data_IF_371564942152
#
_entry.id   IF_371564942152
#
_cell.length_a   1.000
_cell.length_b   1.000
_cell.length_c   1.000
_cell.angle_alpha   90.00
_cell.angle_beta   90.00
_cell.angle_gamma   90.00
#
_symmetry.space_group_name_H-M   'P 1'
#
loop_
_entity.id
_entity.type
_entity.pdbx_description
1 polymer ?
#
# COMPACT_ATOMS: atom_id res chain seq x y z
N UNK A 1 0.00 -26.20 -11.35
CA UNK A 1 -0.16 -24.92 -10.63
C UNK A 1 1.24 -23.84 -10.69
N UNK A 2 2.37 -24.46 -10.51
CA UNK A 2 3.49 -23.72 -10.50
C UNK A 2 3.58 -23.46 -11.90
N UNK A 3 3.44 -23.98 -13.14
CA UNK A 3 3.40 -23.02 -14.13
C UNK A 3 2.75 -21.85 -14.56
N UNK A 4 1.41 -21.98 -13.52
CA UNK A 4 0.75 -20.45 -13.96
C UNK A 4 1.22 -19.46 -13.37
N UNK A 5 2.12 -19.23 -12.39
CA UNK A 5 2.81 -18.67 -11.42
C UNK A 5 3.93 -17.96 -12.14
N UNK A 6 4.73 -19.08 -12.76
CA UNK A 6 5.87 -18.71 -14.01
C UNK A 6 5.35 -17.77 -15.18
N UNK A 7 4.06 -18.36 -15.92
CA UNK A 7 3.69 -17.49 -16.95
C UNK A 7 3.28 -16.01 -16.20
N UNK A 8 2.00 -15.97 -15.00
CA UNK A 8 2.06 -14.40 -14.70
C UNK A 8 3.34 -13.48 -14.75
N UNK A 9 4.73 -14.15 -14.12
CA UNK A 9 5.72 -13.60 -13.45
C UNK A 9 6.27 -13.10 -14.96
N UNK A 10 6.30 -14.22 -16.15
CA UNK A 10 7.24 -14.11 -17.74
C UNK A 10 6.26 -12.60 -18.06
N UNK A 11 5.13 -13.04 -18.68
CA UNK A 11 4.18 -12.05 -19.16
C UNK A 11 4.01 -10.99 -18.66
N UNK A 12 3.28 -11.01 -17.23
CA UNK A 12 3.34 -9.42 -16.69
C UNK A 12 4.67 -8.75 -16.23
N UNK A 13 5.24 -9.66 -16.34
CA UNK A 13 6.56 -8.87 -15.52
C UNK A 13 8.14 -8.85 -16.53
N UNK A 14 8.02 -9.77 -17.11
CA UNK A 14 9.57 -10.05 -18.01
C UNK A 14 10.43 -10.94 -16.95
N UNK A 15 9.82 -11.28 -15.78
CA UNK A 15 10.83 -12.59 -14.58
C UNK A 15 10.73 -13.60 -15.08
N UNK A 16 12.18 -14.37 -14.43
CA UNK A 16 12.05 -16.04 -14.76
C UNK A 16 11.68 -16.23 -13.17
N UNK A 17 10.62 -17.60 -13.57
CA UNK A 17 10.15 -18.01 -12.22
C UNK A 17 11.04 -19.18 -11.51
N UNK A 18 11.81 -19.35 -11.02
CA UNK A 18 12.63 -20.46 -10.12
C UNK A 18 12.11 -21.32 -8.73
N UNK A 19 10.68 -20.95 -8.36
CA UNK A 19 10.18 -21.49 -7.37
C UNK A 19 9.61 -20.67 -6.32
N UNK A 20 8.51 -20.97 -5.41
CA UNK A 20 8.49 -20.17 -4.36
C UNK A 20 7.30 -21.01 -3.49
N UNK A 21 7.40 -20.11 -2.06
CA UNK A 21 6.64 -20.50 -1.07
C UNK A 21 5.36 -19.90 -0.87
N UNK A 22 4.24 -20.12 -0.48
CA UNK A 22 3.25 -19.61 0.17
C UNK A 22 3.18 -19.14 1.14
N UNK A 23 2.97 -17.52 1.18
CA UNK A 23 2.29 -17.21 2.68
C UNK A 23 0.65 -16.77 2.90
N UNK A 24 0.80 -16.41 4.25
CA UNK A 24 -0.68 -15.52 4.20
C UNK A 24 -1.39 -15.18 3.25
N UNK A 25 -0.32 -14.02 2.63
CA UNK A 25 -0.94 -12.77 2.30
C UNK A 25 -0.64 -12.76 0.25
N UNK A 26 0.02 -14.02 0.39
CA UNK A 26 0.72 -14.03 -1.31
C UNK A 26 1.22 -15.57 -1.63
N UNK A 27 2.45 -15.22 -2.32
CA UNK A 27 3.55 -16.00 -2.59
C UNK A 27 4.95 -15.25 -2.99
N UNK A 28 5.76 -15.84 -2.03
CA UNK A 28 7.24 -15.07 -2.22
C UNK A 28 7.60 -15.82 -3.43
N UNK A 29 8.36 -15.49 -4.44
CA UNK A 29 8.66 -16.05 -5.64
C UNK A 29 10.39 -16.07 -5.64
N UNK A 30 11.30 -16.59 -6.00
CA UNK A 30 12.74 -16.85 -6.53
C UNK A 30 12.59 -16.61 -7.93
N UNK A 31 13.29 -15.32 -8.31
CA UNK A 31 12.96 -14.66 -9.20
C UNK A 31 14.88 -14.15 -10.02
N UNK A 32 14.91 -14.31 -11.38
CA UNK A 32 16.12 -13.68 -11.70
C UNK A 32 17.03 -12.75 -11.06
N UNK A 33 15.83 -11.63 -10.88
CA UNK A 33 15.91 -10.23 -10.49
C UNK A 33 15.85 -10.19 -8.73
N UNK A 34 15.92 -11.82 -7.94
CA UNK A 34 15.74 -11.68 -6.42
C UNK A 34 14.27 -12.15 -5.87
N UNK A 35 14.52 -11.97 -4.81
CA UNK A 35 12.99 -12.42 -4.18
C UNK A 35 11.70 -11.71 -4.33
N UNK A 36 10.75 -11.49 -4.89
CA UNK A 36 9.60 -10.80 -5.00
C UNK A 36 8.47 -11.34 -4.30
N UNK A 37 7.23 -10.85 -3.74
CA UNK A 37 6.09 -11.36 -3.65
C UNK A 37 5.06 -10.80 -4.57
N UNK A 38 4.45 -12.05 -5.28
CA UNK A 38 3.24 -11.96 -5.93
C UNK A 38 1.90 -12.05 -4.97
N UNK A 39 1.12 -11.36 -4.96
CA UNK A 39 -0.07 -11.46 -4.77
C UNK A 39 -1.63 -11.33 -5.81
N UNK A 40 -2.31 -11.88 -5.28
CA UNK A 40 -3.90 -12.10 -6.18
C UNK A 40 -4.68 -10.80 -5.21
N UNK A 41 -4.50 -9.69 -5.86
CA UNK A 41 -5.72 -8.69 -5.40
C UNK A 41 -6.96 -8.83 -5.25
N UNK A 42 -7.84 -8.38 -4.58
CA UNK A 42 -8.96 -8.40 -4.10
C UNK A 42 -9.70 -7.08 -4.18
N UNK A 43 -8.91 -6.06 -4.66
CA UNK A 43 -9.43 -4.83 -4.92
C UNK A 43 -9.73 -4.37 -6.49
N UNK A 44 -10.63 -3.74 -6.61
CA UNK A 44 -10.58 -3.26 -8.32
C UNK A 44 -9.61 -2.37 -8.61
N UNK A 45 -9.51 -2.42 -10.19
CA UNK A 45 -8.48 -1.47 -10.92
C UNK A 45 -8.25 -0.02 -10.48
N UNK A 46 -9.32 0.90 -9.89
CA UNK A 46 -9.44 1.99 -9.36
C UNK A 46 -8.47 1.92 -8.52
N UNK A 47 -9.08 1.34 -7.51
CA UNK A 47 -8.66 1.63 -5.95
C UNK A 47 -6.80 0.84 -5.62
N UNK A 48 -6.40 -0.08 -6.96
CA UNK A 48 -5.03 -0.39 -7.18
C UNK A 48 -4.32 0.59 -7.51
N UNK A 49 -4.90 1.42 -8.96
CA UNK A 49 -4.36 2.95 -9.50
C UNK A 49 -3.87 3.99 -8.35
N UNK A 50 -5.22 4.23 -7.20
CA UNK A 50 -5.11 4.98 -6.28
C UNK A 50 -3.47 4.99 -5.15
N UNK A 51 -3.90 3.21 -5.11
CA UNK A 51 -2.84 3.33 -4.22
C UNK A 51 -1.63 2.86 -4.64
N UNK A 52 -1.31 2.93 -5.86
CA UNK A 52 0.32 2.92 -6.41
C UNK A 52 0.40 4.78 -6.38
N UNK A 53 -0.15 5.42 -6.73
CA UNK A 53 -0.40 7.02 -6.88
C UNK A 53 0.50 7.18 -5.20
N UNK A 54 -0.58 6.85 -4.68
CA UNK A 54 -0.49 7.43 -3.02
C UNK A 54 0.81 6.79 -2.46
N UNK A 55 1.22 5.44 -2.77
CA UNK A 55 2.33 4.76 -2.36
C UNK A 55 3.76 6.00 -3.20
N UNK A 56 3.50 5.76 -3.72
CA UNK A 56 4.79 6.62 -5.41
C UNK A 56 4.86 7.99 -4.89
N UNK A 57 3.76 8.57 -3.82
CA UNK A 57 4.15 9.70 -3.39
C UNK A 57 4.57 9.96 -2.01
N UNK A 58 4.24 8.53 -1.69
CA UNK A 58 4.45 9.12 0.00
C UNK A 58 5.95 8.08 0.01
N UNK A 59 6.71 7.66 -1.42
CA UNK A 59 8.16 6.96 -0.93
C UNK A 59 8.57 8.69 -1.55
N UNK A 60 8.46 8.95 -2.53
CA UNK A 60 9.06 10.41 -2.91
C UNK A 60 9.54 11.74 -1.88
N UNK A 61 8.33 11.42 -0.77
CA UNK A 61 8.26 12.35 0.33
C UNK A 61 9.46 11.87 1.47
N UNK A 62 9.96 10.59 0.98
CA UNK A 62 10.89 10.17 2.32
C UNK A 62 10.04 9.22 2.94
N UNK A 63 9.16 8.61 2.97
CA UNK A 63 8.47 7.74 3.53
C UNK A 63 8.64 6.11 2.69
N UNK A 64 9.90 5.50 2.99
CA UNK A 64 10.33 4.28 2.63
C UNK A 64 9.99 2.89 3.78
N UNK A 65 9.15 3.00 4.66
CA UNK A 65 8.83 1.66 5.11
C UNK A 65 7.55 1.20 4.70
N UNK A 66 7.24 1.21 3.42
CA UNK A 66 6.45 0.48 2.34
C UNK A 66 7.02 -0.16 1.00
N UNK A 67 6.26 -1.66 0.58
CA UNK A 67 6.42 -1.71 -0.47
C UNK A 67 5.89 -1.09 -1.62
N UNK A 68 7.12 -0.31 -2.96
CA UNK A 68 5.93 -0.81 -4.04
C UNK A 68 5.67 -1.58 -5.00
N UNK A 69 4.83 -0.98 -5.69
CA UNK A 69 3.81 -2.07 -7.02
C UNK A 69 4.95 -1.94 -8.13
N UNK A 70 6.07 -3.56 -8.44
CA UNK A 70 6.19 -3.33 -9.52
C UNK A 70 5.32 -3.29 -10.67
N UNK A 71 5.95 -2.32 -11.98
CA UNK A 71 5.23 -2.51 -13.13
C UNK A 71 5.13 -3.42 -13.90
N UNK A 72 3.86 -3.73 -14.41
CA UNK A 72 4.28 -4.57 -15.43
C UNK A 72 4.39 -4.25 -16.72
N UNK A 73 5.04 -5.12 -17.23
CA UNK A 73 5.41 -4.76 -19.24
C UNK A 73 4.10 -4.04 -19.59
N UNK A 74 3.06 -4.06 -19.27
CA UNK A 74 1.94 -3.15 -20.15
C UNK A 74 1.96 -1.80 -19.41
N UNK A 75 2.71 -1.45 -18.43
CA UNK A 75 3.07 0.07 -17.89
C UNK A 75 2.03 0.28 -16.51
N UNK A 76 1.23 -0.59 -16.69
CA UNK A 76 0.51 -1.07 -15.03
C UNK A 76 0.95 -1.02 -13.96
N UNK A 77 0.60 -0.81 -12.91
CA UNK A 77 1.11 -1.66 -11.61
C UNK A 77 0.49 -2.85 -11.18
N UNK A 78 -0.16 -3.60 -11.66
CA UNK A 78 -0.90 -4.58 -11.78
C UNK A 78 -0.41 -5.17 -13.06
N UNK A 79 -1.05 -7.02 -12.99
CA UNK A 79 -0.83 -7.37 -14.14
C UNK A 79 -2.70 -8.33 -14.39
N UNK A 80 -3.06 -8.41 -15.57
CA UNK A 80 -4.63 -9.09 -15.70
C UNK A 80 -4.28 -10.54 -15.96
N UNK A 81 -4.51 -11.72 -15.17
CA UNK A 81 -4.21 -12.75 -16.13
C UNK A 81 -5.55 -13.68 -14.99
N UNK A 82 -6.71 -14.31 -16.31
CA UNK A 82 -7.38 -15.35 -16.15
C UNK A 82 -8.47 -14.36 -15.54
N UNK A 83 -9.33 -13.54 -15.69
CA UNK A 83 -9.95 -12.48 -14.86
C UNK A 83 -9.87 -12.27 -13.81
N UNK A 84 -8.29 -12.27 -13.14
CA UNK A 84 -7.60 -11.88 -11.65
C UNK A 84 -6.96 -10.84 -11.77
N UNK A 85 -6.46 -9.79 -11.23
CA UNK A 85 -5.05 -8.94 -10.74
C UNK A 85 -4.25 -9.35 -10.13
N UNK A 86 -3.38 -9.09 -10.59
CA UNK A 86 -1.73 -9.87 -10.00
C UNK A 86 -1.04 -8.54 -9.93
N UNK A 87 -0.44 -8.58 -7.96
CA UNK A 87 0.61 -7.05 -8.11
C UNK A 87 1.72 -8.27 -7.53
N UNK A 88 3.00 -7.44 -7.49
CA UNK A 88 4.13 -7.74 -7.84
C UNK A 88 4.88 -6.43 -7.26
N UNK A 89 5.39 -7.41 -5.97
CA UNK A 89 6.06 -6.05 -4.74
C UNK A 89 7.56 -6.64 -4.60
N UNK A 90 8.31 -6.24 -3.48
CA UNK A 90 9.43 -6.40 -2.79
C UNK A 90 8.73 -6.94 -1.17
N UNK A 91 9.26 -8.36 -1.30
CA UNK A 91 8.96 -8.79 0.11
C UNK A 91 9.46 -7.85 1.19
N UNK A 92 9.15 -7.28 2.28
CA UNK A 92 9.13 -6.66 3.14
C UNK A 92 9.19 -7.75 4.75
N UNK A 93 9.99 -7.70 5.09
CA UNK A 93 10.27 -8.36 6.40
C UNK A 93 9.71 -7.93 7.36
N UNK A 94 8.17 -8.65 7.93
CA UNK A 94 7.47 -7.95 8.70
C UNK A 94 7.52 -9.10 10.08
N UNK A 95 7.70 -8.03 11.20
CA UNK A 95 7.62 -8.25 12.55
C UNK A 95 6.21 -7.98 12.75
N UNK A 96 5.20 -9.23 13.53
CA UNK A 96 3.89 -8.23 13.88
C UNK A 96 4.32 -7.55 15.35
N UNK A 97 3.46 -6.73 15.43
CA UNK A 97 3.54 -5.72 17.40
C UNK A 97 3.07 -6.75 17.81
N UNK A 98 3.54 -6.80 19.31
CA UNK A 98 3.34 -7.27 20.08
C UNK A 98 2.49 -6.09 21.36
N UNK A 99 1.25 -6.50 21.33
CA UNK A 99 0.43 -5.22 22.05
C UNK A 99 0.53 -5.12 23.99
N UNK A 100 1.74 -5.92 24.33
CA UNK A 100 2.03 -5.95 25.79
C UNK A 100 3.44 -5.25 25.62
N UNK A 101 4.13 -5.08 24.02
CA UNK A 101 5.73 -4.44 24.06
C UNK A 101 5.31 -2.81 24.01
N UNK A 102 5.83 -2.18 24.79
CA UNK A 102 5.88 -0.36 24.43
C UNK A 102 7.26 -0.04 23.93
N UNK A 103 7.86 -1.00 23.77
CA UNK A 103 8.85 -0.29 22.49
C UNK A 103 8.54 -0.63 20.95
N UNK A 104 7.28 -1.77 20.73
CA UNK A 104 6.81 -1.88 19.78
C UNK A 104 5.43 -0.99 19.43
N UNK A 105 4.70 -0.76 20.25
CA UNK A 105 3.70 0.39 20.23
C UNK A 105 4.88 1.77 19.66
N UNK A 106 5.50 2.60 20.70
CA UNK A 106 6.16 4.08 20.31
C UNK A 106 6.83 3.64 18.95
N UNK A 107 7.65 2.46 18.32
CA UNK A 107 7.88 2.11 17.14
C UNK A 107 7.12 2.16 15.85
N UNK A 108 6.26 1.77 16.21
CA UNK A 108 4.59 2.01 15.83
C UNK A 108 3.83 3.18 15.38
N UNK A 109 4.06 4.06 16.42
CA UNK A 109 3.67 5.39 16.56
C UNK A 109 4.38 6.22 15.72
N UNK A 110 5.84 6.05 15.70
CA UNK A 110 6.45 6.68 14.94
C UNK A 110 6.36 6.87 13.74
N UNK A 111 6.04 5.54 13.15
CA UNK A 111 6.17 4.94 11.73
C UNK A 111 4.86 5.79 11.28
N UNK A 112 4.15 5.77 11.82
CA UNK A 112 2.57 6.19 11.35
C UNK A 112 3.05 7.96 11.46
N UNK A 113 3.71 8.58 12.39
CA UNK A 113 3.92 9.50 12.25
C UNK A 113 4.55 10.34 10.86
N UNK A 114 5.75 9.56 10.81
CA UNK A 114 6.34 9.33 9.43
C UNK A 114 5.02 9.66 8.43
N UNK A 115 4.69 8.35 8.61
CA UNK A 115 3.78 8.34 6.97
C UNK A 115 2.73 9.55 6.99
N UNK A 116 2.33 9.87 7.98
CA UNK A 116 1.19 11.17 7.67
C UNK A 116 2.30 12.25 7.41
N UNK A 117 3.24 12.46 7.84
CA UNK A 117 4.55 14.10 7.16
C UNK A 117 4.56 13.45 5.91
N UNK A 118 4.90 12.83 5.99
CA UNK A 118 5.05 11.87 4.21
C UNK A 118 3.58 12.24 3.20
N UNK A 119 2.29 12.12 3.72
CA UNK A 119 1.31 12.57 3.14
C UNK A 119 0.88 13.68 3.17
N UNK A 120 1.40 14.50 3.78
CA UNK A 120 1.38 15.95 3.47
C UNK A 120 1.25 17.14 2.21
N UNK A 121 0.38 17.50 1.57
CA UNK A 121 0.04 17.87 0.39
C UNK A 121 0.17 16.88 -1.20
N UNK A 122 -0.56 15.60 -0.09
CA UNK A 122 -1.27 14.47 -1.49
C UNK A 122 -2.59 15.06 -2.08
N UNK A 123 -2.54 14.98 -3.27
CA UNK A 123 -4.06 15.70 -3.81
C UNK A 123 -4.69 14.66 -3.52
N UNK A 124 -6.32 15.41 -2.70
CA UNK A 124 -7.38 14.78 -2.69
C UNK A 124 -7.10 13.78 -1.19
N UNK A 125 -5.95 13.44 -0.90
CA UNK A 125 -6.02 13.00 0.47
C UNK A 125 -6.27 14.08 2.10
N UNK A 126 -5.64 14.93 1.81
CA UNK A 126 -5.73 16.44 2.59
C UNK A 126 -7.12 17.28 2.45
N UNK A 127 -8.15 16.97 1.70
CA UNK A 127 -8.83 18.20 1.20
C UNK A 127 -10.18 18.08 2.82
N UNK A 128 -10.29 18.76 3.05
CA UNK A 128 -11.18 19.63 3.72
C UNK A 128 -12.39 18.74 3.48
N UNK A 129 -13.25 18.16 3.61
CA UNK A 129 -14.82 17.52 2.92
C UNK A 129 -15.76 18.41 3.23
N UNK A 130 -15.62 19.62 3.57
CA UNK A 130 -16.50 20.87 3.90
C UNK A 130 -16.37 22.09 2.74
N UNK A 131 -15.16 21.37 2.02
CA UNK A 131 -14.52 22.35 0.80
C UNK A 131 -15.16 22.15 -0.45
N UNK A 132 -15.44 20.97 -1.17
CA UNK A 132 -16.38 20.62 -1.98
C UNK A 132 -17.83 20.49 -2.07
N UNK A 133 -17.72 21.85 -2.40
CA UNK A 133 -19.52 21.86 -2.56
C UNK A 133 -19.87 20.97 -4.02
N UNK A 134 -20.85 20.36 -3.57
CA UNK A 134 -22.11 19.65 -4.13
C UNK A 134 -21.63 19.28 -5.86
N UNK A 135 -20.22 18.12 -6.13
CA UNK A 135 -20.19 17.57 -7.18
C UNK A 135 -20.00 16.26 -6.73
N UNK A 136 -20.67 15.15 -6.00
CA UNK A 136 -20.78 14.29 -5.61
C UNK A 136 -19.48 13.19 -6.46
N UNK A 137 -18.52 13.09 -6.53
CA UNK A 137 -17.50 12.27 -6.79
C UNK A 137 -16.60 11.75 -5.26
N UNK A 138 -17.38 11.28 -4.42
CA UNK A 138 -16.55 10.41 -2.89
C UNK A 138 -15.79 9.18 -3.73
N UNK A 139 -14.69 9.49 -3.90
CA UNK A 139 -14.05 8.38 -4.12
C UNK A 139 -14.07 7.45 -3.00
N UNK A 140 -14.42 5.99 -3.61
CA UNK A 140 -14.97 4.99 -2.34
C UNK A 140 -13.65 4.32 -2.56
N UNK A 141 -13.14 5.05 -1.40
CA UNK A 141 -12.11 3.71 -0.44
C UNK A 141 -13.11 2.67 0.08
N UNK A 142 -12.88 1.70 -0.65
CA UNK A 142 -13.62 0.49 -0.43
C UNK A 142 -13.43 0.16 0.34
N UNK A 143 -13.35 0.50 1.82
CA UNK A 143 -12.53 -0.02 3.15
C UNK A 143 -13.74 0.18 4.14
N UNK A 144 -14.77 -1.07 3.66
CA UNK A 144 -16.15 -1.10 4.59
C UNK A 144 -15.46 -1.15 6.04
N UNK A 145 -16.11 -0.36 6.44
CA UNK A 145 -16.14 -0.28 8.23
C UNK A 145 -14.55 0.21 9.36
N UNK A 146 -14.04 0.56 8.03
CA UNK A 146 -12.84 1.53 9.52
C UNK A 146 -12.74 2.85 8.87
N UNK A 147 -12.55 3.56 9.33
CA UNK A 147 -12.72 4.93 8.97
C UNK A 147 -10.94 5.19 8.93
N UNK A 148 -10.71 5.70 7.83
CA UNK A 148 -9.16 5.35 7.43
C UNK A 148 -8.36 6.61 8.51
N UNK A 149 -7.41 6.01 8.59
CA UNK A 149 -6.55 5.98 10.07
C UNK A 149 -6.19 7.60 10.19
N UNK A 150 -5.85 8.01 9.13
CA UNK A 150 -6.07 9.77 9.25
C UNK A 150 -7.32 10.40 9.79
N UNK A 151 -8.33 10.29 9.86
CA UNK A 151 -9.24 10.81 10.59
C UNK A 151 -9.26 10.81 12.15
N UNK A 152 -8.22 9.79 12.75
CA UNK A 152 -7.83 9.86 13.66
C UNK A 152 -6.70 11.14 14.46
N UNK A 153 -5.95 11.53 13.84
CA UNK A 153 -4.90 12.31 13.72
C UNK A 153 -5.12 13.72 13.55
N UNK A 154 -6.53 14.11 12.64
CA UNK A 154 -6.98 15.45 12.91
C UNK A 154 -7.81 16.10 14.22
N UNK A 155 -8.20 15.19 15.28
CA UNK A 155 -8.82 15.45 16.34
C UNK A 155 -8.06 15.33 17.38
N UNK A 156 -6.67 15.25 17.25
CA UNK A 156 -5.98 15.17 18.82
C UNK A 156 -5.11 16.35 18.58
N UNK A 157 -4.61 17.11 17.63
CA UNK A 157 -3.51 18.18 17.97
C UNK A 157 -4.86 19.55 18.65
N UNK A 158 -5.02 19.34 20.07
CA UNK A 158 -5.21 20.27 20.99
C UNK A 158 -4.10 21.78 20.58
N UNK A 159 -4.89 22.91 20.43
CA UNK A 159 -3.35 24.07 20.28
C UNK A 159 -3.45 23.79 21.57
N UNK A 160 -1.74 24.05 21.92
CA UNK A 160 -1.49 24.81 22.86
C UNK A 160 -1.34 26.60 23.32
N UNK A 161 -2.31 26.36 23.39
CA UNK A 161 -2.77 28.35 24.42
C UNK A 161 -4.03 27.40 25.37
N UNK A 162 -3.04 27.67 26.36
CA UNK A 162 -3.79 28.08 27.42
C UNK A 162 -3.13 27.50 28.91
N UNK A 163 -1.31 27.60 29.19
CA UNK A 163 -1.66 27.81 30.63
C UNK A 163 -0.89 29.02 30.76
N UNK A 164 -1.56 30.16 31.72
CA UNK A 164 -0.86 31.30 31.93
C UNK A 164 -1.27 30.98 33.33
#
# INVERSE_FOLDING_TARGET
MEDTYGKILWEGYGLKYYGGTRTRTGLICKTDVGLRELKKARSRREDLLFAHEVKTCLYRNGFSALSLFYTAQDGQPFFAWDGNLYLLENPMPTKGLEEDNAEDFVAGAALMGQMHGAAAGLPGVCEDPQTHGAAGEVFPLGFAGHAPLWHFCASGIGSPESLG
#
